data_IF_480518263945
#
_entry.id   IF_480518263945
#
_cell.length_a   1.000
_cell.length_b   1.000
_cell.length_c   1.000
_cell.angle_alpha   90.00
_cell.angle_beta   90.00
_cell.angle_gamma   90.00
#
_symmetry.space_group_name_H-M   'P 1'
#
loop_
_entity.id
_entity.type
_entity.pdbx_description
1 polymer ?
#
# COMPACT_ATOMS: atom_id res chain seq x y z
N UNK A 1 -1.98 26.20 -9.81
CA UNK A 1 -0.59 25.02 -9.47
C UNK A 1 -1.97 23.73 -9.20
N UNK A 2 -1.63 22.61 -9.45
CA UNK A 2 -1.77 21.20 -8.52
C UNK A 2 -0.87 21.44 -7.29
N UNK A 3 -1.50 20.73 -6.16
CA UNK A 3 -0.61 20.65 -4.84
C UNK A 3 -0.11 19.36 -5.06
N UNK A 4 1.02 19.43 -4.90
CA UNK A 4 1.84 18.04 -5.00
C UNK A 4 1.20 16.81 -4.46
N UNK A 5 1.20 15.84 -4.18
CA UNK A 5 0.85 14.36 -3.97
C UNK A 5 1.88 13.70 -2.88
N UNK A 6 1.59 14.08 -1.28
CA UNK A 6 2.92 13.31 -0.43
C UNK A 6 2.80 11.87 -0.40
N UNK A 7 3.43 11.54 -1.40
CA UNK A 7 3.20 9.39 -1.53
C UNK A 7 4.42 8.70 -0.46
N UNK A 8 3.71 8.72 0.42
CA UNK A 8 5.30 7.82 1.33
C UNK A 8 5.05 6.32 1.00
N UNK A 9 6.32 5.53 1.42
CA UNK A 9 6.15 4.06 1.43
C UNK A 9 5.40 3.57 2.87
N UNK A 10 4.78 2.39 2.59
CA UNK A 10 4.39 1.47 3.52
C UNK A 10 4.69 0.05 3.80
N UNK A 11 5.60 -0.28 4.59
CA UNK A 11 6.19 -1.81 4.64
C UNK A 11 5.69 -2.68 5.44
N UNK A 12 4.56 -2.05 6.26
CA UNK A 12 3.92 -2.89 6.75
C UNK A 12 2.23 -2.38 7.49
N UNK A 13 1.02 -2.50 7.91
CA UNK A 13 -0.12 -1.94 8.61
C UNK A 13 0.73 -0.97 9.76
N UNK A 14 1.91 -0.97 10.61
CA UNK A 14 1.79 0.43 11.65
C UNK A 14 2.18 0.95 10.27
N UNK A 15 3.32 1.05 10.17
CA UNK A 15 4.12 2.17 8.83
C UNK A 15 2.85 2.88 8.41
N UNK A 16 1.83 2.04 7.83
CA UNK A 16 1.01 2.80 6.64
C UNK A 16 -0.10 3.60 7.62
N UNK A 17 -0.43 3.01 8.85
CA UNK A 17 -1.36 4.06 10.06
C UNK A 17 -0.48 5.48 10.50
N UNK A 18 0.72 5.30 10.87
CA UNK A 18 1.97 6.19 10.85
C UNK A 18 2.19 6.98 9.68
N UNK A 19 2.05 7.03 8.64
CA UNK A 19 2.57 7.71 7.18
C UNK A 19 1.13 8.30 7.13
N UNK A 20 -0.04 7.72 7.26
CA UNK A 20 -0.82 8.75 7.08
C UNK A 20 -1.39 9.56 8.57
N UNK A 21 -1.38 9.33 9.41
CA UNK A 21 -1.59 9.76 10.87
C UNK A 21 -0.72 11.37 10.79
N UNK A 22 0.68 11.55 10.07
CA UNK A 22 1.35 12.44 9.96
C UNK A 22 1.41 13.07 8.49
N UNK A 23 0.22 12.42 8.07
CA UNK A 23 -0.11 13.42 6.81
C UNK A 23 0.58 13.09 5.28
N UNK A 24 0.91 11.59 4.98
CA UNK A 24 0.80 11.60 3.96
C UNK A 24 -1.01 11.52 3.27
N UNK A 25 -0.60 12.17 2.00
CA UNK A 25 -2.11 11.92 1.43
C UNK A 25 -1.96 10.78 0.69
N UNK A 26 -1.11 9.88 -0.30
CA UNK A 26 -1.24 8.35 -0.49
C UNK A 26 -0.34 7.67 0.30
N UNK A 27 -0.03 6.80 0.59
CA UNK A 27 0.63 5.24 0.58
C UNK A 27 0.87 4.19 -0.29
N UNK A 28 2.02 4.20 -0.56
CA UNK A 28 1.90 3.05 -1.25
C UNK A 28 3.06 1.64 -0.96
N UNK A 29 2.17 0.29 -1.02
CA UNK A 29 2.66 -1.01 -0.35
C UNK A 29 2.19 -2.28 -1.58
N UNK A 30 3.35 -3.30 -0.73
CA UNK A 30 2.85 -4.30 -1.55
C UNK A 30 2.18 -5.53 -0.78
N UNK A 31 1.21 -6.42 -1.45
CA UNK A 31 1.20 -7.80 -1.01
C UNK A 31 1.95 -8.52 -1.26
N UNK A 32 1.43 -10.12 -0.31
CA UNK A 32 2.14 -11.15 -0.05
C UNK A 32 2.71 -11.63 -1.67
N UNK A 33 1.58 -11.79 -2.13
CA UNK A 33 1.20 -12.09 -3.62
C UNK A 33 1.86 -10.52 -4.42
N UNK A 34 2.37 -11.51 -5.44
CA UNK A 34 2.68 -10.60 -6.49
C UNK A 34 3.73 -9.57 -6.58
N UNK A 35 4.86 -9.69 -6.07
CA UNK A 35 6.10 -9.16 -6.41
C UNK A 35 7.06 -10.10 -6.46
N UNK A 36 8.21 -9.85 -6.93
CA UNK A 36 9.39 -10.30 -7.63
C UNK A 36 10.39 -9.77 -6.37
N UNK A 37 10.18 -9.37 -5.21
CA UNK A 37 11.23 -9.54 -4.48
C UNK A 37 11.34 -10.12 -3.26
N UNK A 38 11.91 -11.25 -3.25
CA UNK A 38 11.97 -12.11 -2.33
C UNK A 38 11.91 -11.89 -0.71
N UNK A 39 11.62 -11.51 0.18
CA UNK A 39 11.79 -11.43 1.77
C UNK A 39 11.27 -10.13 2.37
N UNK A 40 10.24 -9.59 1.27
CA UNK A 40 10.06 -8.36 1.44
C UNK A 40 8.65 -8.65 2.95
N UNK A 41 8.71 -7.88 4.02
CA UNK A 41 7.42 -8.38 4.93
C UNK A 41 6.71 -7.37 3.97
N UNK A 42 5.67 -7.96 3.63
CA UNK A 42 4.20 -7.62 2.59
C UNK A 42 3.38 -7.97 3.24
N UNK A 43 1.89 -6.85 2.65
CA UNK A 43 0.78 -6.94 3.98
C UNK A 43 0.08 -8.51 3.12
N UNK A 44 -0.69 -9.39 4.16
CA UNK A 44 -1.64 -10.32 3.98
C UNK A 44 -2.78 -9.82 3.59
N UNK A 45 -3.47 -10.51 3.39
CA UNK A 45 -5.03 -9.80 2.47
C UNK A 45 -5.76 -9.05 3.69
N UNK A 46 -5.71 -9.60 4.83
CA UNK A 46 -6.68 -9.24 5.71
C UNK A 46 -6.51 -7.75 6.26
N UNK A 47 -4.49 -7.60 6.14
CA UNK A 47 -4.08 -6.19 6.99
C UNK A 47 -3.96 -5.45 5.63
N UNK A 48 -4.01 -5.77 4.15
CA UNK A 48 -4.59 -5.04 2.79
C UNK A 48 -5.73 -4.16 3.15
N UNK A 49 -6.55 -5.32 3.54
CA UNK A 49 -7.98 -4.66 3.68
C UNK A 49 -7.99 -3.90 4.77
N UNK A 50 -7.96 -3.96 6.15
CA UNK A 50 -7.66 -3.23 7.49
C UNK A 50 -7.06 -2.10 6.70
N UNK A 51 -5.18 -1.56 5.94
CA UNK A 51 -4.60 -0.64 5.92
C UNK A 51 -6.08 0.18 4.71
N UNK A 52 -6.16 -0.56 4.08
CA UNK A 52 -7.28 0.60 2.74
C UNK A 52 -8.04 1.09 3.81
N UNK A 53 -8.88 0.09 4.24
CA UNK A 53 -10.23 1.25 4.77
C UNK A 53 -9.49 2.30 5.56
N UNK A 54 -8.46 1.68 6.87
CA UNK A 54 -7.96 3.31 7.65
C UNK A 54 -7.26 4.45 6.63
N UNK A 55 -7.09 3.74 5.75
CA UNK A 55 -6.44 5.22 5.13
C UNK A 55 -7.94 5.78 4.40
N UNK A 56 -8.73 4.74 3.84
CA UNK A 56 -9.89 5.82 2.55
C UNK A 56 -10.86 6.30 3.97
N UNK A 57 -11.19 6.04 5.49
CA UNK A 57 -11.92 6.71 6.04
C UNK A 57 -11.38 7.81 6.32
N UNK A 58 -9.86 8.29 5.98
CA UNK A 58 -9.19 9.69 6.31
C UNK A 58 -8.99 10.31 5.07
N UNK A 59 -9.89 10.03 4.12
CA UNK A 59 -9.83 11.09 2.58
C UNK A 59 -8.68 10.47 2.03
N UNK A 60 -7.50 9.59 2.52
CA UNK A 60 -6.18 9.34 1.93
C UNK A 60 -6.26 7.78 0.88
N UNK A 61 -4.62 7.86 0.15
CA UNK A 61 -5.14 6.86 -1.13
C UNK A 61 -4.60 6.20 -0.09
N UNK A 62 -4.38 5.13 -1.18
CA UNK A 62 -3.13 3.85 -1.25
C UNK A 62 -3.42 3.31 -2.05
N UNK A 63 -2.07 3.08 -3.24
CA UNK A 63 -1.43 2.75 -4.02
C UNK A 63 -0.73 1.41 -3.95
N UNK A 64 -1.28 -0.06 -4.42
CA UNK A 64 -0.56 -1.05 -4.31
C UNK A 64 0.10 -1.90 -5.87
N UNK A 65 1.50 -1.46 -5.22
CA UNK A 65 2.04 -1.97 -6.03
C UNK A 65 2.51 -3.61 -6.93
N UNK A 66 2.26 -3.83 -7.41
CA UNK A 66 2.14 -5.05 -8.39
C UNK A 66 3.13 -5.08 -9.51
N UNK A 67 4.70 -6.07 -8.74
CA UNK A 67 5.64 -6.12 -9.49
C UNK A 67 5.89 -7.53 -9.88
N UNK A 68 4.98 -8.18 -10.54
CA UNK A 68 5.21 -9.24 -11.52
C UNK A 68 5.29 -8.95 -12.78
N UNK A 69 5.71 -10.01 -13.61
CA UNK A 69 4.93 -10.35 -15.00
C UNK A 69 3.98 -11.71 -15.01
N UNK A 70 2.20 -10.75 -15.03
CA UNK A 70 1.05 -11.59 -15.30
C UNK A 70 1.03 -12.61 -15.82
N UNK A 71 0.36 -14.02 -15.45
CA UNK A 71 0.35 -15.16 -16.12
C UNK A 71 -1.18 -15.63 -16.08
N UNK A 72 -1.46 -16.11 -16.32
CA UNK A 72 -3.36 -16.64 -16.69
C UNK A 72 -3.94 -16.87 -16.04
N UNK A 73 -2.90 -17.48 -14.88
CA UNK A 73 -3.41 -18.40 -13.31
C UNK A 73 -3.52 -17.00 -11.98
N UNK A 74 -3.25 -15.77 -12.48
CA UNK A 74 -2.97 -14.64 -11.67
C UNK A 74 -3.93 -14.20 -11.48
N UNK A 75 -4.86 -13.95 -12.55
CA UNK A 75 -5.68 -13.42 -13.24
C UNK A 75 -7.53 -13.63 -12.57
#
# INVERSE_FOLDING_TARGET
MKKPELLAPAGNLEKLKIAIIYGADTVYLGGDNFGLRAGAKNFTLKQLAEGIKFAHDRGKGVYLTLNIIPHNEDL
#
